data_IF_118273021094
#
_entry.id   IF_118273021094
#
_cell.length_a   1.000
_cell.length_b   1.000
_cell.length_c   1.000
_cell.angle_alpha   90.00
_cell.angle_beta   90.00
_cell.angle_gamma   90.00
#
_symmetry.space_group_name_H-M   'P 1'
#
loop_
_entity.id
_entity.type
_entity.pdbx_description
1 polymer ?
#
# COMPACT_ATOMS: atom_id res chain seq x y z
N UNK A 1 16.66 -0.08 21.84
CA UNK A 1 17.01 -1.86 23.19
C UNK A 1 16.04 -2.50 21.64
N UNK A 2 16.76 -3.57 21.60
CA UNK A 2 16.21 -4.62 20.62
C UNK A 2 14.97 -5.32 21.82
N UNK A 3 14.09 -4.97 21.27
CA UNK A 3 12.43 -6.30 22.04
C UNK A 3 12.68 -7.55 21.92
N UNK A 4 12.26 -8.01 22.34
CA UNK A 4 11.82 -9.20 22.32
C UNK A 4 11.35 -9.68 21.25
N UNK A 5 11.67 -10.68 20.38
CA UNK A 5 10.98 -11.20 19.11
C UNK A 5 9.28 -11.67 19.88
N UNK A 6 9.22 -11.60 20.34
CA UNK A 6 7.55 -12.17 20.89
C UNK A 6 7.30 -10.66 20.90
N UNK A 7 7.58 -9.43 21.33
CA UNK A 7 6.94 -8.00 21.39
C UNK A 7 7.16 -7.55 19.77
N UNK A 8 8.08 -7.96 18.80
CA UNK A 8 8.27 -7.09 17.40
C UNK A 8 6.82 -7.85 16.77
N UNK A 9 6.79 -9.29 16.99
CA UNK A 9 5.92 -9.92 16.13
C UNK A 9 4.12 -9.20 16.77
N UNK A 10 4.07 -8.94 18.18
CA UNK A 10 2.43 -8.74 18.64
C UNK A 10 2.11 -7.25 18.24
N UNK A 11 3.00 -6.58 18.11
CA UNK A 11 3.20 -5.04 17.50
C UNK A 11 2.68 -5.26 16.07
N UNK A 12 3.50 -5.94 15.24
CA UNK A 12 3.22 -5.89 13.95
C UNK A 12 1.73 -6.51 13.30
N UNK A 13 1.05 -7.80 14.37
CA UNK A 13 -0.06 -8.30 14.42
C UNK A 13 -0.98 -7.24 14.51
N UNK A 14 -0.59 -6.67 15.77
CA UNK A 14 -1.74 -5.78 16.66
C UNK A 14 -1.89 -4.31 15.53
N UNK A 15 -0.87 -4.04 15.20
CA UNK A 15 -0.85 -2.24 14.54
C UNK A 15 -0.45 -2.43 13.50
N UNK A 16 0.11 -3.13 12.75
CA UNK A 16 0.69 -2.67 11.19
C UNK A 16 -0.43 -3.60 10.13
N UNK A 17 -1.02 -4.37 10.27
CA UNK A 17 -1.92 -5.45 9.65
C UNK A 17 -2.87 -4.89 10.00
N UNK A 18 -3.82 -4.19 11.09
CA UNK A 18 -4.97 -3.32 10.67
C UNK A 18 -4.98 -1.97 10.23
N UNK A 19 -3.79 -1.74 10.92
CA UNK A 19 -3.12 -0.18 9.74
C UNK A 19 -3.75 -0.35 7.93
N UNK A 20 -3.14 -1.71 7.65
CA UNK A 20 -2.63 -2.22 6.61
C UNK A 20 -4.13 -2.29 6.18
N UNK A 21 -5.25 -2.85 6.75
CA UNK A 21 -6.35 -3.64 6.61
C UNK A 21 -7.35 -2.15 6.23
N UNK A 22 -6.76 -1.18 6.87
CA UNK A 22 -8.09 0.33 7.53
C UNK A 22 -7.55 0.51 6.16
N UNK A 23 -6.63 1.22 5.47
CA UNK A 23 -6.13 1.82 4.42
C UNK A 23 -6.59 1.09 3.13
N UNK A 24 -6.46 -0.45 3.05
CA UNK A 24 -6.73 -1.03 1.93
C UNK A 24 -8.40 -0.68 1.68
N UNK A 25 -9.02 -1.12 2.64
CA UNK A 25 -10.43 -0.71 3.36
C UNK A 25 -11.23 0.41 3.06
N UNK A 26 -10.06 1.78 3.14
CA UNK A 26 -10.84 3.27 2.46
C UNK A 26 -10.36 3.55 1.06
N UNK A 27 -9.04 2.85 0.47
CA UNK A 27 -8.52 3.18 -1.09
C UNK A 27 -10.40 1.76 -1.36
N UNK A 28 -10.52 0.93 -1.22
CA UNK A 28 -11.96 0.37 -1.72
C UNK A 28 -13.31 0.74 -1.75
N UNK A 29 -13.62 1.68 -0.28
CA UNK A 29 -14.61 2.64 -0.26
C UNK A 29 -14.55 3.45 -1.32
N UNK A 30 -13.28 4.45 -1.26
CA UNK A 30 -13.49 5.38 -2.36
C UNK A 30 -13.08 4.88 -4.06
N UNK A 31 -13.22 3.32 -3.95
CA UNK A 31 -13.32 2.37 -5.55
C UNK A 31 -14.75 2.52 -5.75
N UNK A 32 -15.53 2.60 -4.61
CA UNK A 32 -16.90 2.06 -4.96
C UNK A 32 -17.28 3.31 -5.10
N UNK A 33 -16.85 4.59 -4.62
CA UNK A 33 -17.65 5.72 -4.75
C UNK A 33 -17.28 6.71 -5.97
N UNK A 34 -15.96 6.17 -6.19
CA UNK A 34 -15.31 7.25 -7.69
C UNK A 34 -15.43 6.55 -8.92
N UNK A 35 -15.80 7.41 -9.96
CA UNK A 35 -16.10 7.24 -11.34
C UNK A 35 -14.77 7.06 -11.91
N UNK A 36 -13.78 7.74 -11.87
CA UNK A 36 -13.16 8.07 -12.87
C UNK A 36 -11.62 6.93 -12.29
N UNK A 37 -11.33 6.03 -13.21
CA UNK A 37 -10.38 4.84 -12.82
C UNK A 37 -8.80 5.51 -12.98
N UNK A 38 -8.98 6.61 -14.08
CA UNK A 38 -7.49 7.53 -14.19
C UNK A 38 -6.87 7.60 -12.40
N UNK A 39 -8.00 8.22 -11.73
CA UNK A 39 -7.56 8.67 -10.42
C UNK A 39 -6.78 7.74 -9.64
N UNK A 40 -7.45 6.67 -9.83
CA UNK A 40 -6.82 5.24 -8.94
C UNK A 40 -5.23 4.52 -9.92
N UNK A 41 -5.24 4.67 -11.37
CA UNK A 41 -4.10 4.81 -12.04
C UNK A 41 -2.60 5.61 -11.36
N UNK A 42 -3.21 6.66 -11.23
CA UNK A 42 -2.24 7.97 -10.55
C UNK A 42 -1.73 7.66 -8.82
N UNK A 43 -3.33 7.40 -8.45
CA UNK A 43 -2.77 7.05 -6.81
C UNK A 43 -1.79 5.86 -6.24
N UNK A 44 -2.25 4.62 -7.36
CA UNK A 44 -1.27 3.28 -7.20
C UNK A 44 -0.04 3.89 -7.71
N UNK A 45 0.17 4.48 -8.57
CA UNK A 45 1.87 4.76 -8.90
C UNK A 45 2.59 5.68 -8.41
N UNK A 46 1.83 6.67 -7.25
CA UNK A 46 2.44 7.74 -6.33
C UNK A 46 2.98 6.72 -5.13
N UNK A 47 1.87 5.79 -5.05
CA UNK A 47 2.53 4.95 -3.59
C UNK A 47 3.28 3.77 -4.22
N UNK A 48 3.04 3.04 -5.18
CA UNK A 48 4.35 2.70 -5.59
C UNK A 48 5.64 3.15 -5.64
N UNK A 49 5.65 4.66 -5.82
CA UNK A 49 6.64 5.93 -6.09
C UNK A 49 7.38 5.89 -4.83
N UNK A 50 6.41 6.14 -3.74
CA UNK A 50 6.57 6.39 -2.30
C UNK A 50 7.38 5.07 -2.00
N UNK A 51 6.83 3.92 -2.28
CA UNK A 51 7.18 2.67 -2.12
C UNK A 51 8.97 2.38 -2.32
N UNK A 52 9.13 2.60 -3.91
CA UNK A 52 10.31 2.54 -4.12
C UNK A 52 11.54 3.46 -3.64
N UNK A 53 10.96 4.41 -2.98
CA UNK A 53 11.87 5.57 -2.45
C UNK A 53 12.33 4.78 -0.97
N UNK A 54 11.18 4.14 -0.05
CA UNK A 54 11.32 3.97 1.21
C UNK A 54 12.65 1.86 0.95
N UNK A 55 12.32 1.65 -0.18
CA UNK A 55 13.26 0.66 -0.69
C UNK A 55 14.75 1.16 -0.82
N UNK A 56 14.98 2.66 -1.16
CA UNK A 56 16.40 2.70 -2.02
C UNK A 56 17.25 3.37 -0.82
N UNK A 57 16.25 3.97 0.72
CA UNK A 57 16.58 4.74 1.20
C UNK A 57 17.45 3.59 2.73
N UNK A 58 18.67 3.30 2.51
CA UNK A 58 19.72 2.56 3.56
C UNK A 58 19.29 3.31 5.11
N UNK A 59 18.94 4.28 5.04
CA UNK A 59 18.55 4.37 6.17
C UNK A 59 17.13 3.92 6.96
N UNK A 60 16.37 3.35 6.26
CA UNK A 60 15.08 3.16 6.21
C UNK A 60 15.07 1.30 6.06
N UNK A 61 15.00 0.76 7.37
CA UNK A 61 15.17 -0.67 7.26
C UNK A 61 13.88 -1.67 7.97
N UNK A 62 12.47 -1.44 7.50
CA UNK A 62 11.77 -2.30 7.44
C UNK A 62 12.21 -3.97 7.32
N UNK A 63 12.91 -4.62 6.95
CA UNK A 63 13.07 -5.80 7.24
C UNK A 63 12.73 -6.22 5.56
N UNK A 64 12.39 -5.54 4.64
CA UNK A 64 12.68 -5.47 3.29
C UNK A 64 10.87 -5.64 3.25
N UNK A 65 9.55 -5.12 4.47
CA UNK A 65 8.64 -4.68 4.29
C UNK A 65 7.66 -3.68 3.16
N UNK A 66 8.96 -2.71 2.74
CA UNK A 66 8.84 -1.77 1.83
C UNK A 66 8.58 -2.07 0.54
N UNK A 67 9.12 -3.24 -0.15
CA UNK A 67 8.88 -3.94 -1.31
C UNK A 67 7.19 -3.88 -1.56
N UNK A 68 6.81 -4.77 -0.54
CA UNK A 68 5.20 -4.70 0.42
C UNK A 68 4.08 -3.45 -0.46
N UNK A 69 4.85 -2.33 -0.37
CA UNK A 69 4.09 -0.85 -0.52
C UNK A 69 4.29 -0.64 -1.84
N UNK A 70 5.50 -1.20 -2.50
CA UNK A 70 5.69 -1.03 -4.15
C UNK A 70 4.78 -1.94 -4.48
N UNK A 71 4.54 -3.17 -4.37
CA UNK A 71 3.70 -4.19 -5.04
C UNK A 71 2.37 -3.76 -5.24
N UNK A 72 1.82 -3.00 -3.64
CA UNK A 72 0.22 -2.77 -3.45
C UNK A 72 0.35 -1.79 -4.14
N UNK A 73 1.18 -0.28 -4.49
CA UNK A 73 0.84 0.79 -5.16
C UNK A 73 0.71 0.11 -6.94
N UNK A 74 1.33 -0.82 -7.45
CA UNK A 74 0.99 -1.73 -8.46
C UNK A 74 -0.12 -2.27 -8.42
N UNK A 75 -0.67 -3.07 -7.63
CA UNK A 75 -2.09 -3.59 -7.93
C UNK A 75 -2.97 -2.79 -8.01
N UNK A 76 -2.53 -1.57 -7.22
CA UNK A 76 -3.90 -0.48 -6.86
C UNK A 76 -4.19 -0.06 -8.20
N UNK A 77 -2.73 0.30 -9.22
CA UNK A 77 -2.78 0.94 -10.38
C UNK A 77 -3.30 -0.01 -11.98
N UNK A 78 -3.27 -1.25 -11.39
CA UNK A 78 -3.39 -2.26 -12.26
C UNK A 78 -5.72 -2.01 -12.05
N UNK A 79 -5.57 -2.34 -10.73
CA UNK A 79 -7.29 -2.35 -10.65
C UNK A 79 -7.82 -1.06 -10.82
N UNK A 80 -6.87 0.55 -10.99
CA UNK A 80 -7.70 1.79 -11.93
C UNK A 80 -8.28 1.66 -12.99
N UNK A 81 -6.85 0.50 -13.48
CA UNK A 81 -7.03 0.45 -15.40
C UNK A 81 -8.08 -0.46 -15.54
N UNK A 82 -8.32 -1.08 -15.05
CA UNK A 82 -9.16 -2.48 -14.84
C UNK A 82 -10.79 -1.47 -15.50
N UNK A 83 -10.81 -0.80 -13.96
CA UNK A 83 -12.19 0.36 -14.19
C UNK A 83 -12.16 1.42 -15.03
N UNK A 84 -10.90 1.67 -15.39
CA UNK A 84 -10.98 2.83 -16.09
C UNK A 84 -11.39 2.49 -18.13
N UNK A 85 -11.22 0.95 -18.08
CA UNK A 85 -11.72 0.70 -19.58
C UNK A 85 -13.26 0.56 -19.05
N UNK A 86 -13.97 -0.03 -18.55
CA UNK A 86 -15.27 -0.71 -17.64
C UNK A 86 -15.99 1.00 -17.98
N UNK A 87 -15.62 2.04 -17.74
CA UNK A 87 -16.02 3.46 -17.39
C UNK A 87 -16.06 4.25 -18.78
N UNK A 88 -14.86 3.53 -19.81
CA UNK A 88 -15.14 4.59 -21.31
C UNK A 88 -16.34 4.09 -22.07
#
# INVERSE_FOLDING_TARGET
MNMSPIVNIFIFVLIVIPMFIYSAYLIFVMLKNTDSGKKYILFGIQVSLIGGILVLDDNIDFNGYEYSIVILGLILSIVGMSKNKYSS
#
